data_IF_053933110617
#
_entry.id   IF_053933110617
#
_cell.length_a   1.000
_cell.length_b   1.000
_cell.length_c   1.000
_cell.angle_alpha   90.00
_cell.angle_beta   90.00
_cell.angle_gamma   90.00
#
_symmetry.space_group_name_H-M   'P 1'
#
loop_
_entity.id
_entity.type
_entity.pdbx_description
1 polymer ?
#
# COMPACT_ATOMS: atom_id res chain seq x y z
N UNK A 1 16.03 19.98 4.40
CA UNK A 1 15.54 19.41 3.70
C UNK A 1 14.17 19.52 3.30
N UNK A 2 13.64 20.27 2.06
CA UNK A 2 11.99 19.95 2.16
C UNK A 2 11.41 18.21 1.83
N UNK A 3 10.52 17.83 1.85
CA UNK A 3 9.74 16.73 1.88
C UNK A 3 8.37 17.33 1.20
N UNK A 4 7.77 17.07 -0.29
CA UNK A 4 6.95 17.84 -0.29
C UNK A 4 5.91 16.40 -0.20
N UNK A 5 4.66 16.77 0.09
CA UNK A 5 3.32 16.15 -0.13
C UNK A 5 2.78 15.28 -1.10
N UNK A 6 2.34 14.51 -1.81
CA UNK A 6 1.86 14.07 -3.39
C UNK A 6 0.97 15.55 -3.18
N UNK A 7 0.00 16.04 -2.75
CA UNK A 7 -0.71 16.87 -3.15
C UNK A 7 -0.05 18.09 -3.54
N UNK A 8 1.48 18.70 -2.46
CA UNK A 8 1.91 19.73 -3.27
C UNK A 8 3.14 19.12 -4.35
N UNK A 9 3.48 18.18 -4.51
CA UNK A 9 3.84 17.11 -5.77
C UNK A 9 2.89 17.80 -7.25
N UNK A 10 1.61 17.16 -7.25
CA UNK A 10 0.58 17.14 -8.13
C UNK A 10 0.53 18.67 -8.57
N UNK A 11 0.53 19.32 -7.69
CA UNK A 11 0.49 21.13 -8.47
C UNK A 11 1.50 21.34 -9.27
N UNK A 12 2.71 20.94 -9.05
CA UNK A 12 4.12 21.41 -9.58
C UNK A 12 3.83 20.52 -11.13
N UNK A 13 3.35 19.45 -10.97
CA UNK A 13 3.36 18.61 -12.56
C UNK A 13 2.92 19.49 -13.83
N UNK A 14 1.59 20.56 -13.23
CA UNK A 14 0.96 21.07 -14.46
C UNK A 14 2.13 22.13 -14.61
N UNK A 15 3.04 22.23 -16.16
CA UNK A 15 4.10 22.88 -16.91
C UNK A 15 5.58 22.77 -16.56
N UNK A 16 5.32 21.63 -16.01
CA UNK A 16 6.41 20.53 -15.85
C UNK A 16 7.56 20.41 -17.56
N UNK A 17 6.73 20.54 -18.80
CA UNK A 17 6.64 20.36 -19.87
C UNK A 17 7.63 21.86 -20.20
N UNK A 18 7.38 22.94 -19.70
CA UNK A 18 7.97 23.99 -20.27
C UNK A 18 8.34 25.28 -18.84
N UNK A 19 8.40 24.95 -17.92
CA UNK A 19 8.75 25.41 -16.76
C UNK A 19 10.63 25.24 -16.33
N UNK A 20 11.42 25.86 -16.63
CA UNK A 20 13.29 25.81 -16.62
C UNK A 20 12.84 25.46 -15.15
N UNK A 21 13.91 24.19 -14.87
CA UNK A 21 14.47 24.47 -13.57
C UNK A 21 14.67 22.57 -13.40
N UNK A 22 15.46 22.12 -12.60
CA UNK A 22 15.70 20.75 -12.17
C UNK A 22 14.55 19.88 -12.20
N UNK A 23 13.97 18.57 -12.48
CA UNK A 23 12.88 18.05 -11.93
C UNK A 23 13.34 16.69 -11.74
N UNK A 24 13.95 16.64 -10.30
CA UNK A 24 14.83 15.14 -9.82
C UNK A 24 14.19 14.89 -8.94
N UNK A 25 13.36 13.66 -8.78
CA UNK A 25 11.99 13.51 -7.70
C UNK A 25 12.33 12.07 -7.21
N UNK A 26 12.23 11.96 -5.74
CA UNK A 26 12.29 10.70 -5.27
C UNK A 26 10.84 10.00 -4.67
N UNK A 27 10.39 9.13 -5.19
CA UNK A 27 8.55 8.69 -4.44
C UNK A 27 9.12 7.58 -3.96
N UNK A 28 8.57 7.75 -2.21
CA UNK A 28 8.62 7.12 -1.26
C UNK A 28 7.36 7.30 -0.26
N UNK A 29 7.47 5.91 0.05
CA UNK A 29 6.07 5.90 1.50
C UNK A 29 5.37 4.73 0.28
N UNK A 30 4.18 4.54 1.79
CA UNK A 30 3.56 3.57 1.35
C UNK A 30 2.93 3.08 0.48
N UNK A 31 2.14 4.05 -0.62
CA UNK A 31 1.09 4.25 -1.45
C UNK A 31 1.75 3.91 -2.83
N UNK A 32 2.26 2.55 -3.05
CA UNK A 32 2.74 2.29 -4.35
C UNK A 32 1.40 2.82 -5.78
N UNK A 33 0.23 2.66 -6.00
CA UNK A 33 -0.60 2.65 -7.06
C UNK A 33 -0.50 4.47 -6.93
N UNK A 34 -0.25 5.65 -5.50
CA UNK A 34 -0.64 6.87 -6.24
C UNK A 34 0.73 7.12 -6.73
N UNK A 35 1.78 6.49 -6.62
CA UNK A 35 3.34 6.55 -6.62
C UNK A 35 3.50 5.94 -8.52
N UNK A 36 2.95 4.85 -9.03
CA UNK A 36 2.48 4.98 -10.38
C UNK A 36 1.56 5.73 -10.95
N UNK A 37 0.48 6.51 -10.62
CA UNK A 37 -0.73 6.87 -11.09
C UNK A 37 0.04 8.57 -11.13
N UNK A 38 0.93 9.10 -10.00
CA UNK A 38 1.53 10.14 -10.50
C UNK A 38 2.46 10.69 -11.39
N UNK A 39 3.67 9.42 -11.55
CA UNK A 39 4.30 8.74 -12.50
C UNK A 39 3.62 8.99 -13.81
N UNK A 40 2.34 7.89 -14.01
CA UNK A 40 1.91 8.52 -15.33
C UNK A 40 1.39 9.85 -15.74
N UNK A 41 1.31 10.26 -14.61
CA UNK A 41 0.59 11.99 -15.06
C UNK A 41 1.77 13.10 -15.13
N UNK A 42 3.05 12.78 -14.48
CA UNK A 42 4.54 13.25 -15.13
C UNK A 42 4.60 12.92 -16.80
N UNK A 43 4.47 11.76 -16.98
CA UNK A 43 4.69 10.96 -18.41
C UNK A 43 3.93 11.66 -19.33
N UNK A 44 2.74 11.58 -18.92
CA UNK A 44 1.56 12.79 -19.92
C UNK A 44 1.87 14.50 -19.78
N UNK A 45 2.38 14.66 -18.87
CA UNK A 45 2.62 16.41 -18.85
C UNK A 45 3.60 16.54 -19.63
N UNK A 46 4.61 15.28 -19.48
CA UNK A 46 6.19 16.07 -20.11
C UNK A 46 6.61 15.62 -21.91
N UNK A 47 5.14 14.38 -22.06
CA UNK A 47 5.35 13.62 -23.23
C UNK A 47 3.92 13.09 -23.64
N UNK A 48 2.93 14.17 -24.22
CA UNK A 48 1.97 14.05 -24.28
C UNK A 48 1.76 13.10 -25.28
N UNK A 49 2.31 13.36 -26.36
CA UNK A 49 2.38 12.77 -27.86
C UNK A 49 2.93 10.51 -27.52
N UNK A 50 2.07 10.19 -27.97
CA UNK A 50 2.75 8.76 -27.94
C UNK A 50 3.77 8.58 -29.32
N UNK A 51 4.17 8.96 -30.21
CA UNK A 51 4.84 9.20 -31.34
C UNK A 51 6.27 9.70 -30.55
N UNK A 52 6.07 10.64 -30.25
CA UNK A 52 7.61 11.66 -29.43
C UNK A 52 7.90 10.55 -28.20
N UNK A 53 7.15 10.46 -27.49
CA UNK A 53 6.90 9.75 -26.48
C UNK A 53 8.41 8.52 -26.19
N UNK A 54 8.10 7.96 -27.18
CA UNK A 54 8.72 6.37 -27.44
C UNK A 54 10.38 6.65 -27.64
N UNK A 55 10.74 8.28 -28.30
CA UNK A 55 12.07 8.49 -28.29
C UNK A 55 12.33 8.99 -26.81
N UNK A 56 11.70 9.68 -25.62
CA UNK A 56 11.75 10.72 -24.83
C UNK A 56 11.67 10.07 -23.68
N UNK A 57 11.23 8.66 -23.01
CA UNK A 57 10.77 8.10 -22.22
C UNK A 57 11.25 7.18 -21.91
N UNK A 58 12.21 7.10 -20.99
CA UNK A 58 13.10 5.70 -20.18
C UNK A 58 12.91 4.86 -18.97
N UNK A 59 12.43 3.73 -19.04
CA UNK A 59 11.70 2.99 -17.91
C UNK A 59 12.93 2.14 -17.58
N UNK A 60 13.28 2.38 -16.31
CA UNK A 60 14.46 0.94 -15.89
C UNK A 60 13.66 0.32 -14.22
N UNK A 61 14.08 -0.74 -14.27
CA UNK A 61 13.36 -1.71 -13.33
C UNK A 61 15.05 -2.29 -12.65
N UNK A 62 14.77 -2.92 -11.16
CA UNK A 62 15.96 -3.68 -10.84
C UNK A 62 16.31 -5.06 -11.95
N UNK A 63 15.86 -5.32 -12.79
CA UNK A 63 16.21 -6.03 -13.75
C UNK A 63 17.26 -5.83 -14.69
N UNK A 64 16.90 -4.82 -15.23
CA UNK A 64 17.53 -3.68 -16.65
C UNK A 64 18.49 -2.88 -16.21
N UNK A 65 18.61 -2.25 -14.66
CA UNK A 65 19.55 -1.28 -14.32
C UNK A 65 20.73 -1.65 -14.21
N UNK A 66 21.73 -1.04 -14.53
CA UNK A 66 22.71 -0.33 -14.20
C UNK A 66 23.28 0.62 -14.14
N UNK A 67 24.04 1.39 -13.13
CA UNK A 67 24.57 2.65 -13.10
C UNK A 67 24.97 3.67 -14.60
N UNK A 68 25.73 2.41 -15.76
CA UNK A 68 26.08 3.22 -16.63
C UNK A 68 25.01 3.14 -17.79
N UNK A 69 24.05 2.29 -17.80
CA UNK A 69 22.58 2.51 -18.30
C UNK A 69 21.69 3.68 -17.91
N UNK A 70 22.00 4.15 -16.64
CA UNK A 70 21.35 5.16 -16.02
C UNK A 70 22.06 6.46 -16.37
N UNK A 71 23.50 6.35 -16.65
CA UNK A 71 23.89 7.54 -17.22
C UNK A 71 23.43 7.75 -18.70
N UNK A 72 23.59 6.57 -19.43
CA UNK A 72 23.37 6.67 -20.66
C UNK A 72 22.14 7.20 -20.56
N UNK A 73 20.82 6.75 -20.29
CA UNK A 73 19.48 7.66 -20.21
C UNK A 73 19.26 8.91 -19.82
N UNK A 74 20.09 9.42 -18.73
CA UNK A 74 20.01 10.72 -18.23
C UNK A 74 20.73 11.56 -19.45
N UNK A 75 22.30 11.35 -20.03
CA UNK A 75 23.01 11.84 -20.56
C UNK A 75 22.07 12.54 -22.78
N UNK A 76 21.57 11.38 -22.84
CA UNK A 76 20.52 11.53 -24.04
C UNK A 76 19.79 12.51 -24.29
N UNK A 77 20.05 13.37 -25.23
CA UNK A 77 18.95 14.39 -25.79
C UNK A 77 17.39 14.16 -26.17
N UNK A 78 16.62 15.01 -25.93
CA UNK A 78 15.19 14.75 -26.41
C UNK A 78 15.28 14.89 -27.46
N UNK A 79 14.69 14.42 -28.59
CA UNK A 79 14.24 14.37 -29.32
C UNK A 79 12.64 14.86 -29.97
N UNK A 80 12.33 15.94 -30.69
CA UNK A 80 11.08 16.26 -31.10
C UNK A 80 10.31 17.21 -29.75
N UNK A 81 11.11 17.45 -29.00
CA UNK A 81 10.30 17.96 -27.17
C UNK A 81 11.66 18.10 -27.05
N UNK A 82 11.23 19.14 -25.75
CA UNK A 82 11.87 20.20 -24.88
C UNK A 82 12.62 19.22 -23.58
N UNK A 83 12.14 18.58 -23.69
CA UNK A 83 12.29 17.29 -22.46
C UNK A 83 12.20 15.90 -22.41
N UNK A 84 12.83 14.84 -21.87
CA UNK A 84 13.11 13.86 -21.86
C UNK A 84 12.69 13.17 -20.48
N UNK A 85 12.14 12.05 -20.40
CA UNK A 85 11.75 11.46 -19.20
C UNK A 85 12.22 10.40 -18.53
N UNK A 86 12.99 10.12 -17.64
CA UNK A 86 13.73 8.80 -16.80
C UNK A 86 13.26 8.64 -16.21
N UNK A 87 12.70 7.19 -15.46
CA UNK A 87 11.88 6.57 -14.74
C UNK A 87 12.84 5.68 -13.84
N UNK A 88 13.65 5.55 -12.90
CA UNK A 88 14.07 4.30 -12.31
C UNK A 88 13.04 3.72 -11.61
N UNK A 89 12.23 2.54 -11.25
CA UNK A 89 11.26 2.04 -10.59
C UNK A 89 11.87 0.50 -9.84
N UNK A 90 11.17 0.02 -8.91
CA UNK A 90 11.33 -1.32 -8.24
C UNK A 90 12.58 -1.68 -7.34
N UNK A 91 13.21 -0.39 -7.27
CA UNK A 91 14.86 -0.56 -6.44
C UNK A 91 14.37 -0.46 -5.27
N UNK A 92 14.96 -1.60 -4.42
CA UNK A 92 15.22 -1.57 -3.09
C UNK A 92 16.47 -1.22 -2.46
N UNK A 93 16.57 -0.19 -1.92
CA UNK A 93 17.67 1.09 -1.78
C UNK A 93 18.33 0.28 -0.58
N UNK A 94 17.52 0.40 0.83
CA UNK A 94 17.95 -0.63 1.95
C UNK A 94 18.21 -2.12 1.43
N UNK A 95 18.74 -3.08 0.80
CA UNK A 95 19.01 -4.02 0.32
C UNK A 95 20.17 -3.78 -0.52
N UNK A 96 20.40 -2.71 -1.41
CA UNK A 96 21.97 -2.49 -2.04
C UNK A 96 22.79 -2.25 -1.14
N UNK A 97 23.86 -2.78 -1.78
CA UNK A 97 25.49 -2.74 -1.01
C UNK A 97 26.05 -1.54 -0.94
N UNK A 98 26.87 -0.76 0.01
CA UNK A 98 27.45 0.41 -0.24
C UNK A 98 27.68 1.05 -1.61
N UNK A 99 28.59 0.02 -1.87
CA UNK A 99 29.15 0.24 -3.80
C UNK A 99 28.29 0.62 -4.03
N UNK A 100 27.02 0.33 -4.64
CA UNK A 100 25.71 0.23 -5.64
C UNK A 100 25.12 1.12 -4.90
N UNK A 101 25.11 2.02 -3.87
CA UNK A 101 24.36 3.14 -3.58
C UNK A 101 25.55 4.50 -3.91
N UNK A 102 26.93 4.35 -3.49
CA UNK A 102 27.66 4.91 -4.30
C UNK A 102 27.70 5.49 -5.58
N UNK A 103 27.58 4.20 -6.16
CA UNK A 103 27.24 4.37 -8.02
C UNK A 103 26.22 4.79 -8.45
N UNK A 104 24.99 4.63 -7.44
CA UNK A 104 23.81 4.95 -7.67
C UNK A 104 24.01 6.89 -7.65
N UNK A 105 24.67 6.92 -6.28
CA UNK A 105 24.94 8.40 -6.20
C UNK A 105 25.37 9.43 -6.82
N UNK A 106 26.59 8.48 -7.47
CA UNK A 106 27.34 9.34 -8.67
C UNK A 106 26.51 9.21 -9.63
N UNK A 107 25.69 9.09 -10.31
CA UNK A 107 24.85 9.16 -11.16
C UNK A 107 24.13 10.42 -10.77
N UNK A 108 23.60 10.24 -9.91
CA UNK A 108 22.09 11.24 -9.41
C UNK A 108 23.12 12.43 -8.91
N UNK A 109 24.73 12.55 -8.74
CA UNK A 109 25.44 14.12 -8.66
C UNK A 109 25.64 14.95 -9.89
N UNK A 110 25.57 13.74 -11.32
CA UNK A 110 25.16 14.66 -11.86
C UNK A 110 24.41 15.28 -12.86
N UNK A 111 23.14 15.00 -12.42
CA UNK A 111 21.43 15.07 -12.96
C UNK A 111 21.71 16.86 -13.14
N UNK A 112 22.06 17.66 -12.21
CA UNK A 112 21.75 19.26 -12.88
C UNK A 112 22.84 19.46 -14.00
N UNK A 113 23.65 18.69 -14.66
CA UNK A 113 24.33 19.14 -15.92
C UNK A 113 23.16 18.71 -17.07
N UNK A 114 22.43 18.18 -16.70
CA UNK A 114 21.00 17.61 -18.00
C UNK A 114 19.62 18.37 -17.25
N UNK A 115 19.63 19.16 -17.54
CA UNK A 115 18.26 20.35 -16.66
C UNK A 115 17.01 19.54 -18.00
N UNK A 116 17.50 19.48 -18.77
CA UNK A 116 16.52 19.39 -20.21
C UNK A 116 15.25 17.65 -19.96
N UNK A 117 16.07 16.91 -18.27
CA UNK A 117 16.25 15.33 -17.93
C UNK A 117 15.15 15.79 -17.28
N UNK A 118 13.63 15.27 -16.53
CA UNK A 118 12.90 14.78 -15.80
C UNK A 118 13.25 13.70 -15.06
N UNK A 119 13.75 13.74 -13.70
CA UNK A 119 13.94 12.24 -13.22
C UNK A 119 13.10 11.49 -12.30
N UNK A 120 12.73 10.43 -12.12
CA UNK A 120 11.97 10.03 -11.14
C UNK A 120 12.13 8.63 -10.46
N UNK A 121 13.01 8.50 -9.29
CA UNK A 121 13.44 7.48 -8.72
C UNK A 121 12.21 7.17 -7.95
N UNK A 122 11.47 5.90 -8.15
CA UNK A 122 10.23 5.32 -7.50
C UNK A 122 10.37 4.11 -6.71
N UNK A 123 10.87 4.36 -5.15
CA UNK A 123 11.08 3.16 -4.52
C UNK A 123 9.92 2.60 -3.92
N UNK A 124 9.69 1.01 -3.97
CA UNK A 124 8.46 0.34 -3.33
C UNK A 124 7.95 0.47 -1.91
N UNK A 125 7.18 0.53 -1.38
CA UNK A 125 6.52 0.77 -0.08
C UNK A 125 7.72 0.02 0.82
N UNK A 126 8.51 -0.74 1.00
CA UNK A 126 9.14 -1.51 1.65
C UNK A 126 10.52 -1.50 1.20
N UNK A 127 10.62 -0.75 -0.01
CA UNK A 127 12.44 -0.59 -0.44
C UNK A 127 13.17 0.57 0.22
N UNK A 128 13.09 1.52 0.79
CA UNK A 128 13.88 2.09 2.40
C UNK A 128 12.93 2.18 3.38
N UNK A 129 13.80 2.49 4.23
CA UNK A 129 13.55 3.19 5.27
C UNK A 129 13.71 4.72 5.66
N UNK A 130 12.34 5.13 5.55
CA UNK A 130 12.06 6.73 6.00
C UNK A 130 12.73 7.48 6.71
N UNK A 131 12.71 6.43 7.67
CA UNK A 131 12.35 7.33 9.16
C UNK A 131 10.87 7.47 9.79
N UNK A 132 10.98 8.83 10.75
CA UNK A 132 10.06 8.96 11.26
C UNK A 132 8.92 9.97 9.69
N UNK A 133 8.04 9.44 9.52
CA UNK A 133 7.46 10.25 8.64
C UNK A 133 5.89 10.86 9.04
N UNK A 134 5.01 12.14 8.49
CA UNK A 134 3.85 11.95 8.99
C UNK A 134 2.88 11.03 8.25
N UNK A 135 1.74 10.56 8.94
CA UNK A 135 0.67 9.79 7.86
C UNK A 135 -0.79 10.17 8.54
N UNK A 136 -1.65 9.23 7.30
CA UNK A 136 -3.36 9.74 7.57
C UNK A 136 -3.41 10.13 8.82
N UNK A 137 -2.84 9.08 9.92
CA UNK A 137 -3.29 9.23 11.42
C UNK A 137 -2.40 9.98 12.28
N UNK A 138 -1.56 10.73 11.93
CA UNK A 138 -0.57 11.71 12.56
C UNK A 138 -0.27 12.63 11.58
N UNK A 139 -0.88 13.43 11.03
CA UNK A 139 -1.03 14.30 9.82
C UNK A 139 0.36 15.32 10.38
N UNK A 140 0.39 15.79 11.62
CA UNK A 140 1.08 17.06 12.53
C UNK A 140 2.54 16.25 12.60
N UNK A 141 2.98 15.15 12.41
CA UNK A 141 4.16 14.73 13.30
C UNK A 141 5.20 15.05 12.13
N UNK A 142 6.06 16.02 13.03
CA UNK A 142 8.01 16.45 12.30
C UNK A 142 8.28 15.42 11.77
N UNK A 143 8.51 15.48 10.04
CA UNK A 143 9.35 14.51 9.51
C UNK A 143 10.82 14.24 10.29
N UNK A 144 11.46 13.00 10.64
CA UNK A 144 12.86 12.84 11.15
C UNK A 144 13.19 11.54 10.19
N UNK A 145 14.06 12.44 9.27
CA UNK A 145 14.51 11.74 7.89
C UNK A 145 15.18 10.36 8.07
N UNK A 146 15.57 9.27 7.95
CA UNK A 146 16.47 8.53 8.04
C UNK A 146 18.23 8.81 7.29
N UNK A 147 19.06 8.29 7.30
CA UNK A 147 20.02 8.74 6.74
C UNK A 147 20.05 8.70 5.41
N UNK A 148 19.78 7.29 5.21
CA UNK A 148 19.60 6.98 3.45
C UNK A 148 18.62 7.89 2.59
N UNK A 149 17.49 8.41 3.49
CA UNK A 149 16.68 9.71 2.75
C UNK A 149 17.42 10.55 3.34
N UNK A 150 18.42 11.37 3.72
CA UNK A 150 19.00 12.45 3.11
C UNK A 150 19.91 12.31 2.37
N UNK A 151 20.73 11.24 2.28
CA UNK A 151 22.11 11.00 1.46
C UNK A 151 21.42 11.21 0.18
N UNK A 152 19.73 10.61 -0.91
CA UNK A 152 19.27 11.32 -1.40
C UNK A 152 18.31 12.40 -1.54
N UNK A 153 18.03 13.09 -0.72
CA UNK A 153 17.56 14.42 -0.82
C UNK A 153 18.76 15.21 -1.40
N UNK A 154 19.71 15.07 -1.20
CA UNK A 154 21.01 16.41 -1.29
C UNK A 154 20.94 16.38 -2.95
N UNK A 155 20.35 15.48 -3.85
CA UNK A 155 20.18 15.19 -5.66
C UNK A 155 18.93 15.37 -5.35
N UNK A 156 18.00 14.91 -5.11
CA UNK A 156 16.43 14.45 -5.36
C UNK A 156 15.50 15.14 -4.43
N UNK A 157 14.66 15.75 -5.25
CA UNK A 157 13.21 16.50 -4.22
C UNK A 157 12.67 15.07 -3.39
N UNK A 158 12.40 14.86 -2.48
CA UNK A 158 11.51 13.88 -1.88
C UNK A 158 10.17 14.11 -1.95
N UNK A 159 9.16 13.08 -2.62
CA UNK A 159 8.16 13.18 -2.49
C UNK A 159 7.21 11.82 -1.61
N UNK A 160 6.69 12.41 -0.48
CA UNK A 160 5.95 11.44 0.37
C UNK A 160 4.83 10.96 0.04
N UNK A 161 4.60 9.46 -0.12
CA UNK A 161 3.40 9.16 -0.66
C UNK A 161 2.89 8.35 0.40
N UNK A 162 1.90 8.79 1.59
CA UNK A 162 1.73 7.68 2.51
C UNK A 162 0.10 7.28 2.30
N UNK A 163 0.37 6.04 3.00
CA UNK A 163 -0.86 5.03 3.28
C UNK A 163 -1.91 6.01 3.10
N UNK A 164 -3.42 5.79 2.50
CA UNK A 164 -4.23 6.36 3.18
C UNK A 164 -5.16 5.79 3.90
N UNK A 165 -6.26 6.93 4.73
CA UNK A 165 -6.94 6.56 5.85
C UNK A 165 -8.19 6.17 5.14
N UNK A 166 -9.09 5.00 5.83
CA UNK A 166 -9.87 4.43 5.59
C UNK A 166 -11.29 5.50 4.81
N UNK A 167 -11.18 6.49 5.42
CA UNK A 167 -11.95 7.54 4.62
C UNK A 167 -11.75 8.42 3.70
N UNK A 168 -10.41 8.41 3.46
CA UNK A 168 -9.79 9.23 2.57
C UNK A 168 -10.05 7.78 1.08
N UNK A 169 -9.54 6.89 1.47
CA UNK A 169 -10.07 5.87 0.73
C UNK A 169 -11.29 6.17 0.17
N UNK A 170 -12.49 6.00 1.20
CA UNK A 170 -14.36 6.30 0.73
C UNK A 170 -14.27 7.37 -0.73
N UNK A 171 -13.50 8.45 0.23
CA UNK A 171 -13.80 9.66 -0.96
C UNK A 171 -13.04 9.22 -2.02
N UNK A 172 -11.94 8.61 -2.37
CA UNK A 172 -11.09 8.08 -3.29
C UNK A 172 -11.99 7.60 -4.51
N UNK A 173 -12.70 6.49 -3.75
CA UNK A 173 -13.42 5.38 -4.38
C UNK A 173 -14.74 6.17 -5.58
N UNK A 174 -14.86 7.72 -4.34
CA UNK A 174 -16.51 7.89 -4.70
C UNK A 174 -15.62 8.87 -6.00
N UNK A 175 -14.69 9.80 -6.04
CA UNK A 175 -14.37 10.37 -7.34
C UNK A 175 -13.60 9.66 -8.28
N UNK A 176 -13.28 8.25 -8.37
CA UNK A 176 -13.28 7.49 -9.01
C UNK A 176 -14.68 6.96 -10.03
N UNK A 177 -15.70 6.30 -9.34
CA UNK A 177 -17.32 5.86 -9.55
C UNK A 177 -17.60 7.07 -10.75
N UNK A 178 -17.34 8.29 -9.91
CA UNK A 178 -18.09 9.51 -10.68
C UNK A 178 -17.15 10.30 -12.00
N UNK A 179 -15.82 9.65 -11.89
CA UNK A 179 -15.33 9.84 -13.47
C UNK A 179 -15.61 8.85 -14.32
N UNK A 180 -16.06 7.80 -13.88
CA UNK A 180 -16.34 6.72 -14.78
C UNK A 180 -18.06 6.78 -15.12
N UNK A 181 -19.09 7.78 -14.72
CA UNK A 181 -20.00 8.15 -15.11
C UNK A 181 -21.01 7.15 -14.37
N UNK A 182 -20.71 6.41 -12.97
CA UNK A 182 -21.56 6.35 -12.45
C UNK A 182 -21.45 7.39 -10.77
N UNK A 183 -22.58 6.96 -9.69
CA UNK A 183 -22.91 7.68 -9.28
C UNK A 183 -22.55 6.65 -7.79
N UNK A 184 -21.77 6.80 -7.13
CA UNK A 184 -21.82 5.88 -5.36
C UNK A 184 -22.21 6.58 -4.36
N UNK A 185 -22.85 6.34 -3.24
CA UNK A 185 -23.06 6.77 -2.01
C UNK A 185 -21.95 6.84 -1.18
N UNK A 186 -21.61 8.02 0.02
CA UNK A 186 -20.38 7.83 0.86
C UNK A 186 -20.64 6.73 1.48
N UNK A 187 -21.81 6.09 1.65
CA UNK A 187 -21.90 4.79 2.66
C UNK A 187 -21.38 3.46 1.48
N UNK A 188 -22.04 3.08 0.55
CA UNK A 188 -21.38 2.07 -0.48
C UNK A 188 -20.03 2.56 -0.70
N UNK A 189 -19.50 3.65 -0.70
CA UNK A 189 -17.63 3.62 -0.68
C UNK A 189 -16.92 3.61 0.65
N UNK A 190 -17.83 3.72 1.91
CA UNK A 190 -17.47 3.20 2.68
C UNK A 190 -17.21 1.79 2.85
N UNK A 191 -18.19 0.91 2.38
CA UNK A 191 -18.54 -0.46 2.24
C UNK A 191 -17.93 -1.11 1.56
N UNK A 192 -17.52 -0.62 0.57
CA UNK A 192 -16.62 -1.21 -0.91
C UNK A 192 -15.05 -1.63 -0.13
N UNK A 193 -14.24 -0.47 0.71
CA UNK A 193 -13.16 -0.06 1.44
C UNK A 193 -13.44 -1.07 2.46
N UNK A 194 -14.11 -1.53 3.57
CA UNK A 194 -14.24 -2.49 4.36
C UNK A 194 -14.55 -3.91 3.76
N UNK A 195 -14.98 -4.05 2.27
CA UNK A 195 -15.50 -5.59 1.70
C UNK A 195 -14.15 -5.37 0.97
N UNK A 196 -13.40 -5.16 -0.09
CA UNK A 196 -12.69 -4.92 -0.65
C UNK A 196 -11.13 -5.18 -0.28
N UNK A 197 -11.20 -4.18 0.88
CA UNK A 197 -9.83 -3.91 1.36
C UNK A 197 -9.37 -2.69 1.37
N UNK A 198 -7.85 -2.37 1.92
CA UNK A 198 -7.37 -1.01 1.39
C UNK A 198 -6.46 -0.91 0.87
N UNK A 199 -6.23 -1.71 0.00
CA UNK A 199 -5.16 -1.78 -1.37
C UNK A 199 -6.11 -1.05 -2.61
N UNK A 200 -4.93 -0.28 -2.85
CA UNK A 200 -5.35 0.39 -3.95
C UNK A 200 -5.81 -0.05 -5.43
N UNK A 201 -4.96 -0.69 -5.74
CA UNK A 201 -4.91 -1.70 -7.02
C UNK A 201 -5.95 -2.26 -6.96
N UNK A 202 -6.38 -2.85 -5.94
CA UNK A 202 -7.34 -4.08 -5.98
C UNK A 202 -8.91 -2.92 -5.98
N UNK A 203 -8.89 -1.80 -5.23
CA UNK A 203 -10.12 -0.89 -5.40
C UNK A 203 -10.10 -0.47 -6.69
N UNK A 204 -9.19 -0.41 -7.47
CA UNK A 204 -9.21 0.22 -8.57
C UNK A 204 -9.59 -0.72 -9.68
N UNK A 205 -9.25 -1.60 -9.64
CA UNK A 205 -9.90 -2.61 -10.56
C UNK A 205 -11.28 -3.01 -10.38
N UNK A 206 -11.62 -3.51 -8.74
CA UNK A 206 -12.99 -3.46 -8.70
C UNK A 206 -13.85 -1.89 -8.90
N UNK A 207 -13.80 -1.19 -8.79
CA UNK A 207 -14.08 0.39 -9.25
C UNK A 207 -14.77 -0.20 -10.73
N UNK A 208 -13.18 -0.83 -11.71
CA UNK A 208 -13.48 -0.87 -13.12
C UNK A 208 -14.97 -1.63 -13.17
N UNK A 209 -14.68 -2.88 -12.70
CA UNK A 209 -15.56 -3.90 -12.80
C UNK A 209 -17.20 -3.60 -12.70
N UNK A 210 -17.05 -2.77 -11.48
CA UNK A 210 -18.72 -2.42 -11.00
C UNK A 210 -19.21 -1.24 -11.81
N UNK A 211 -18.21 -0.38 -11.80
CA UNK A 211 -18.89 0.48 -13.31
C UNK A 211 -18.95 0.12 -14.50
N UNK A 212 -18.28 -0.83 -15.46
CA UNK A 212 -18.88 -1.73 -16.42
C UNK A 212 -20.28 -2.16 -16.32
N UNK A 213 -20.40 -2.82 -15.11
CA UNK A 213 -21.44 -3.70 -15.08
C UNK A 213 -22.94 -2.90 -14.21
N UNK A 214 -22.67 -1.79 -13.98
CA UNK A 214 -23.55 -0.91 -13.66
C UNK A 214 -23.95 -0.28 -14.96
N UNK A 215 -23.40 0.18 -15.37
CA UNK A 215 -23.39 1.10 -17.24
C UNK A 215 -23.73 0.17 -17.71
N UNK A 216 -23.62 -1.61 -17.95
CA UNK A 216 -23.99 -2.93 -18.82
C UNK A 216 -25.18 -2.55 -18.25
N UNK A 217 -25.92 -2.79 -17.10
CA UNK A 217 -27.37 -2.85 -16.89
C UNK A 217 -28.28 -1.63 -16.96
N UNK A 218 -27.54 -0.27 -17.49
CA UNK A 218 -28.22 0.77 -18.10
C UNK A 218 -28.58 1.79 -16.90
N UNK A 219 -27.88 1.61 -15.89
CA UNK A 219 -27.72 2.04 -14.80
C UNK A 219 -26.73 3.18 -14.27
N UNK A 220 -27.35 4.52 -13.66
CA UNK A 220 -26.12 5.45 -13.40
C UNK A 220 -25.57 5.54 -11.89
N UNK A 221 -26.25 4.54 -11.16
CA UNK A 221 -26.24 4.60 -9.63
C UNK A 221 -25.92 3.02 -8.91
N UNK A 222 -24.36 3.01 -8.06
CA UNK A 222 -24.38 1.67 -7.43
C UNK A 222 -24.96 1.29 -6.61
N UNK A 223 -25.26 -0.08 -6.28
CA UNK A 223 -25.98 -0.33 -4.99
C UNK A 223 -25.17 -1.32 -4.13
N UNK A 224 -25.65 -2.02 -3.02
CA UNK A 224 -25.01 -2.66 -1.98
C UNK A 224 -25.19 -4.18 -2.99
N UNK A 225 -26.25 -4.59 -3.67
CA UNK A 225 -26.11 -5.58 -4.51
C UNK A 225 -25.29 -5.95 -4.90
N UNK A 226 -25.26 -4.85 -6.25
CA UNK A 226 -24.10 -5.02 -7.32
C UNK A 226 -22.48 -4.83 -6.69
N UNK A 227 -22.25 -4.34 -5.60
CA UNK A 227 -21.04 -4.79 -4.44
C UNK A 227 -21.02 -6.49 -4.01
N UNK A 228 -21.75 -6.50 -3.80
CA UNK A 228 -21.68 -8.46 -3.52
C UNK A 228 -22.42 -9.21 -4.74
N UNK A 229 -22.16 -9.10 -6.24
CA UNK A 229 -22.56 -9.59 -7.24
C UNK A 229 -21.42 -9.44 -7.94
N UNK A 230 -20.34 -8.51 -7.52
CA UNK A 230 -19.60 -8.16 -8.44
C UNK A 230 -18.26 -8.07 -8.29
N UNK A 231 -18.32 -7.47 -7.06
CA UNK A 231 -16.80 -7.36 -6.09
C UNK A 231 -16.28 -8.53 -5.88
N UNK A 232 -14.84 -8.74 -5.88
CA UNK A 232 -14.57 -9.76 -4.84
C UNK A 232 -13.83 -9.26 -3.52
N UNK A 233 -14.31 -10.10 -2.50
CA UNK A 233 -14.00 -9.80 -0.91
C UNK A 233 -12.48 -9.62 -0.73
N UNK A 234 -11.58 -9.12 0.34
CA UNK A 234 -10.47 -9.15 0.62
C UNK A 234 -10.31 -10.02 1.19
N UNK A 235 -9.56 -11.40 1.26
CA UNK A 235 -8.89 -11.60 1.75
C UNK A 235 -8.81 -11.38 3.42
N UNK A 236 -8.41 -10.22 3.89
CA UNK A 236 -7.61 -9.94 5.11
C UNK A 236 -9.15 -9.25 6.13
N UNK A 237 -10.26 -8.73 4.94
CA UNK A 237 -11.97 -9.42 5.58
C UNK A 237 -12.41 -9.97 6.15
N UNK A 238 -12.19 -11.15 5.89
CA UNK A 238 -12.41 -12.55 6.00
C UNK A 238 -11.72 -12.43 7.01
N UNK A 239 -10.64 -13.01 6.83
CA UNK A 239 -9.51 -13.43 8.09
C UNK A 239 -10.07 -12.61 9.45
N UNK A 240 -10.56 -10.96 9.09
CA UNK A 240 -10.88 -10.34 10.45
C UNK A 240 -12.12 -10.74 11.28
N UNK A 241 -13.17 -10.73 10.04
CA UNK A 241 -14.61 -11.34 10.45
C UNK A 241 -14.40 -12.81 11.49
N UNK A 242 -13.32 -13.51 10.73
CA UNK A 242 -13.63 -14.95 11.30
C UNK A 242 -12.45 -14.69 12.63
N UNK A 243 -11.77 -13.83 12.82
CA UNK A 243 -10.90 -13.66 13.88
C UNK A 243 -12.00 -13.06 15.31
N UNK A 244 -12.69 -12.10 14.81
CA UNK A 244 -13.40 -11.60 15.37
C UNK A 244 -14.45 -12.13 16.45
N UNK A 245 -15.03 -13.69 15.36
CA UNK A 245 -16.20 -14.14 15.98
C UNK A 245 -15.43 -15.26 16.72
N UNK A 246 -14.53 -15.93 16.42
CA UNK A 246 -13.66 -16.62 17.60
C UNK A 246 -13.36 -15.71 18.60
N UNK A 247 -12.69 -14.47 18.57
CA UNK A 247 -12.87 -14.23 19.98
C UNK A 247 -13.75 -13.75 20.29
N UNK A 248 -15.02 -13.60 19.85
CA UNK A 248 -16.33 -13.03 20.51
C UNK A 248 -17.24 -14.78 21.22
N UNK A 249 -16.17 -16.00 21.00
CA UNK A 249 -17.08 -17.02 21.01
C UNK A 249 -18.29 -17.49 20.60
N UNK A 250 -18.16 -17.09 19.01
CA UNK A 250 -19.30 -17.29 18.28
C UNK A 250 -18.98 -17.85 17.32
N UNK A 251 -19.20 -19.30 17.39
CA UNK A 251 -18.68 -20.47 16.50
C UNK A 251 -19.45 -20.93 15.32
N UNK A 252 -20.92 -20.07 15.41
CA UNK A 252 -21.68 -19.90 14.36
C UNK A 252 -21.49 -18.92 13.56
N UNK A 253 -20.98 -18.02 14.05
CA UNK A 253 -20.65 -16.63 12.84
C UNK A 253 -19.19 -17.73 12.46
N UNK A 254 -18.13 -17.64 13.04
CA UNK A 254 -17.07 -17.75 12.48
C UNK A 254 -17.11 -19.02 11.30
N UNK A 255 -17.99 -20.28 11.98
CA UNK A 255 -18.22 -21.23 10.61
C UNK A 255 -18.64 -20.37 9.44
N UNK A 256 -19.72 -20.10 9.84
CA UNK A 256 -20.42 -18.85 8.66
C UNK A 256 -19.48 -17.84 7.57
N UNK A 257 -18.67 -17.42 8.12
CA UNK A 257 -17.27 -16.95 7.50
C UNK A 257 -16.58 -17.41 6.96
N UNK A 258 -16.08 -18.88 7.29
CA UNK A 258 -15.11 -19.95 6.75
C UNK A 258 -15.84 -20.83 5.49
N UNK A 259 -17.36 -20.94 5.69
CA UNK A 259 -17.84 -21.38 4.32
C UNK A 259 -17.81 -20.31 3.00
N UNK A 260 -18.18 -19.08 3.23
CA UNK A 260 -17.97 -18.03 2.64
C UNK A 260 -16.89 -18.10 1.78
N UNK A 261 -15.91 -18.04 2.88
CA UNK A 261 -14.38 -17.91 2.26
C UNK A 261 -13.73 -19.51 1.06
N UNK A 262 -14.26 -20.13 1.57
CA UNK A 262 -14.66 -21.29 0.71
C UNK A 262 -14.87 -21.63 -0.50
N UNK A 263 -16.44 -21.26 -0.65
CA UNK A 263 -16.87 -21.04 -1.56
C UNK A 263 -16.64 -19.54 -2.51
N UNK A 264 -15.54 -19.05 -2.31
CA UNK A 264 -15.44 -17.82 -2.87
C UNK A 264 -13.70 -18.48 -3.31
N UNK A 265 -13.32 -19.41 -2.80
CA UNK A 265 -12.21 -19.98 -3.11
C UNK A 265 -10.55 -19.41 -2.51
N UNK A 266 -10.78 -18.50 -1.52
CA UNK A 266 -10.07 -17.84 -0.92
C UNK A 266 -8.43 -18.96 -0.85
N UNK A 267 -7.58 -18.51 -0.75
CA UNK A 267 -6.45 -19.68 -0.69
C UNK A 267 -6.19 -19.45 1.03
N UNK A 268 -6.16 -20.92 1.47
CA UNK A 268 -6.79 -21.02 2.75
C UNK A 268 -4.95 -20.88 3.67
N UNK A 269 -3.98 -20.87 2.88
CA UNK A 269 -2.63 -20.45 3.08
C UNK A 269 -2.77 -18.76 3.45
N UNK A 270 -3.24 -18.21 2.58
CA UNK A 270 -3.06 -16.69 3.17
C UNK A 270 -3.86 -16.22 4.03
N UNK A 271 -5.48 -17.11 4.48
CA UNK A 271 -6.35 -17.25 5.07
C UNK A 271 -5.49 -17.19 6.28
N UNK A 272 -5.03 -18.64 6.42
CA UNK A 272 -4.68 -18.65 8.18
C UNK A 272 -3.40 -17.74 8.43
N UNK A 273 -2.27 -17.48 7.72
CA UNK A 273 -1.25 -16.60 7.70
C UNK A 273 -2.15 -15.30 8.34
N UNK A 274 -2.69 -14.46 7.99
CA UNK A 274 -3.74 -13.20 8.38
C UNK A 274 -4.37 -13.84 9.70
N UNK A 275 -5.40 -14.66 10.13
CA UNK A 275 -5.67 -15.43 11.45
C UNK A 275 -4.92 -15.22 12.15
N UNK A 276 -3.67 -16.16 12.11
CA UNK A 276 -2.84 -16.46 12.97
C UNK A 276 -2.01 -15.12 13.19
N UNK A 277 -1.52 -14.04 12.37
CA UNK A 277 -0.83 -12.48 12.69
C UNK A 277 -1.95 -12.24 13.57
N UNK A 278 -3.75 -12.00 13.24
CA UNK A 278 -4.43 -11.27 13.84
C UNK A 278 -4.63 -11.51 15.63
N UNK A 279 -4.56 -13.35 15.74
CA UNK A 279 -4.01 -13.70 17.24
C UNK A 279 -3.12 -13.05 18.17
N UNK A 280 -1.76 -13.54 17.15
CA UNK A 280 -0.68 -13.46 17.46
C UNK A 280 -0.33 -11.59 17.79
N UNK A 281 -1.15 -10.62 17.39
CA UNK A 281 -1.30 -9.13 17.86
C UNK A 281 -2.40 -8.89 18.81
N UNK A 282 -2.80 -9.15 18.62
CA UNK A 282 -4.03 -9.80 20.29
C UNK A 282 -3.65 -9.80 21.38
N UNK A 283 -2.54 -11.14 21.67
CA UNK A 283 -2.11 -11.88 22.63
C UNK A 283 -0.75 -10.74 23.06
N UNK A 284 -0.23 -10.00 21.99
CA UNK A 284 0.96 -9.21 22.16
C UNK A 284 0.26 -7.73 22.91
N UNK A 285 -1.05 -7.62 22.42
CA UNK A 285 -1.24 -6.46 23.21
C UNK A 285 -1.89 -6.66 24.24
N UNK A 286 -2.71 -7.72 24.49
CA UNK A 286 -2.78 -8.17 25.84
C UNK A 286 -1.82 -8.12 26.79
N UNK A 287 -0.89 -8.77 26.77
CA UNK A 287 0.20 -9.19 27.50
C UNK A 287 1.08 -7.72 27.74
N UNK A 288 1.23 -6.93 27.22
CA UNK A 288 1.56 -5.56 27.47
C UNK A 288 1.04 -4.73 28.10
N UNK A 289 -0.78 -4.85 27.95
CA UNK A 289 -1.36 -3.88 28.74
C UNK A 289 -1.85 -4.62 29.86
N UNK A 290 -1.57 -5.68 30.45
CA UNK A 290 -1.36 -6.64 31.46
C UNK A 290 -0.46 -6.06 32.14
N UNK A 291 1.00 -5.59 31.83
CA UNK A 291 1.63 -5.36 32.03
C UNK A 291 1.99 -3.80 32.77
N UNK A 292 0.79 -2.77 32.59
CA UNK A 292 0.04 -1.52 32.52
C UNK A 292 0.88 -0.50 31.34
N UNK A 293 1.52 -1.07 30.31
CA UNK A 293 1.86 -0.32 29.60
C UNK A 293 0.83 0.66 29.02
N UNK A 294 0.82 1.76 28.43
CA UNK A 294 -0.07 2.53 28.30
C UNK A 294 0.03 2.22 26.27
N UNK A 295 -0.90 2.56 25.87
CA UNK A 295 -0.90 2.39 24.05
C UNK A 295 -0.20 3.15 23.21
N UNK A 296 0.44 3.93 23.86
CA UNK A 296 1.56 4.44 22.74
C UNK A 296 3.17 3.94 23.15
N UNK A 297 3.34 3.01 24.17
CA UNK A 297 4.58 2.50 24.69
C UNK A 297 4.25 1.05 24.10
N UNK A 298 2.87 0.68 24.37
CA UNK A 298 2.60 -1.03 23.79
C UNK A 298 2.77 -0.64 21.81
N UNK A 299 2.41 0.40 21.47
CA UNK A 299 2.54 0.53 19.60
C UNK A 299 4.21 0.38 19.36
N UNK A 300 5.06 1.83 20.11
CA UNK A 300 6.31 1.59 20.25
C UNK A 300 7.14 -0.04 20.30
N UNK A 301 6.69 -0.98 21.15
CA UNK A 301 7.15 -1.85 21.63
C UNK A 301 6.83 -2.91 20.62
N UNK A 302 5.90 -2.94 19.43
CA UNK A 302 5.57 -3.90 18.67
C UNK A 302 5.95 -3.14 17.72
N UNK A 303 6.62 -2.11 17.27
CA UNK A 303 6.65 -1.19 16.24
C UNK A 303 5.84 -0.64 15.19
N UNK A 304 4.52 -0.53 16.09
CA UNK A 304 4.01 -0.47 15.27
C UNK A 304 3.20 1.35 15.42
N UNK A 305 3.70 2.03 13.91
CA UNK A 305 3.14 3.43 13.54
C UNK A 305 2.12 4.14 14.18
N UNK A 306 0.96 3.39 14.76
CA UNK A 306 -0.38 3.67 14.97
C UNK A 306 -1.03 3.13 16.64
N UNK A 307 -1.06 4.14 17.69
CA UNK A 307 -1.02 3.77 18.89
C UNK A 307 -2.60 3.55 18.60
N UNK A 308 -3.71 3.61 17.63
CA UNK A 308 -5.01 3.84 17.63
C UNK A 308 -5.03 2.27 17.07
N UNK A 309 -4.30 2.06 16.86
CA UNK A 309 -4.56 0.18 16.78
C UNK A 309 -4.65 -0.90 17.47
N UNK A 310 -3.81 0.18 18.53
CA UNK A 310 -4.05 -0.84 20.02
C UNK A 310 -5.33 -0.66 20.65
N UNK A 311 -5.88 0.30 20.87
CA UNK A 311 -7.45 0.70 21.11
C UNK A 311 -7.85 -0.52 19.92
N UNK A 312 -8.28 -0.31 18.90
CA UNK A 312 -9.26 -1.22 18.45
C UNK A 312 -8.73 -2.86 19.08
N UNK A 313 -7.62 -3.46 18.58
CA UNK A 313 -7.11 -4.93 19.20
C UNK A 313 -7.65 -4.93 20.75
N UNK A 314 -7.48 -3.93 21.60
CA UNK A 314 -8.08 -4.05 23.31
C UNK A 314 -9.37 -4.03 22.94
N UNK A 315 -10.45 -3.70 22.32
CA UNK A 315 -11.66 -3.67 22.05
C UNK A 315 -12.32 -5.03 21.90
N UNK A 316 -11.06 -5.79 20.81
CA UNK A 316 -12.29 -7.22 19.80
C UNK A 316 -11.81 -7.97 20.95
N UNK A 317 -10.62 -8.26 22.06
CA UNK A 317 -10.58 -8.86 22.67
C UNK A 317 -10.72 -8.83 24.05
N UNK A 318 -11.48 -7.86 24.46
CA UNK A 318 -12.31 -7.79 25.41
C UNK A 318 -12.74 -8.87 26.38
N UNK A 319 -13.37 -9.82 25.91
CA UNK A 319 -14.10 -10.95 25.92
C UNK A 319 -13.59 -12.35 25.63
N UNK A 320 -12.28 -12.09 25.21
CA UNK A 320 -11.46 -13.63 25.41
C UNK A 320 -10.79 -13.18 26.27
N UNK A 321 -9.88 -13.97 27.41
CA UNK A 321 -9.46 -14.77 28.43
C UNK A 321 -7.79 -14.58 27.64
N UNK A 322 -7.28 -14.29 28.48
CA UNK A 322 -5.34 -14.38 28.34
C UNK A 322 -5.18 -15.75 27.62
N UNK A 323 -5.87 -16.60 28.60
CA UNK A 323 -4.97 -17.88 28.32
C UNK A 323 -5.91 -18.97 26.80
N UNK A 324 -7.01 -17.80 26.97
CA UNK A 324 -7.65 -18.37 25.32
C UNK A 324 -6.90 -17.81 24.21
N UNK A 325 -6.62 -16.79 24.41
CA UNK A 325 -5.55 -16.05 23.18
C UNK A 325 -4.36 -16.90 23.26
N UNK A 326 -3.71 -17.41 24.24
CA UNK A 326 -2.38 -17.95 24.35
C UNK A 326 -2.46 -19.41 23.18
N UNK A 327 -3.84 -20.04 24.18
CA UNK A 327 -4.27 -21.34 23.04
C UNK A 327 -4.60 -20.96 21.59
N UNK A 328 -5.13 -20.07 21.11
CA UNK A 328 -5.47 -19.77 19.86
C UNK A 328 -4.16 -19.73 19.29
N UNK A 329 -2.89 -18.94 19.75
CA UNK A 329 -1.72 -18.93 19.18
C UNK A 329 -0.93 -20.43 18.86
N UNK A 330 -1.30 -21.16 20.28
CA UNK A 330 -0.85 -22.27 19.80
C UNK A 330 -1.30 -23.45 18.76
N UNK A 331 -2.55 -23.46 18.46
CA UNK A 331 -3.41 -24.10 17.71
C UNK A 331 -3.20 -23.23 16.58
N UNK A 332 -2.75 -22.34 16.31
CA UNK A 332 -2.35 -21.77 15.02
C UNK A 332 -0.59 -22.26 15.02
N UNK A 333 0.11 -21.68 15.52
CA UNK A 333 1.65 -22.66 15.81
C UNK A 333 1.66 -24.02 15.64
N UNK A 334 1.03 -24.71 16.13
CA UNK A 334 0.83 -26.00 15.78
C UNK A 334 0.51 -26.65 14.04
N UNK A 335 -0.37 -25.93 13.71
CA UNK A 335 -1.08 -26.18 12.36
C UNK A 335 0.07 -25.07 11.15
N UNK A 336 1.06 -24.43 11.45
CA UNK A 336 1.28 -23.49 10.59
C UNK A 336 2.44 -24.77 9.94
N UNK A 337 3.12 -25.23 10.29
CA UNK A 337 3.78 -26.55 9.74
C UNK A 337 3.49 -27.45 8.67
N UNK A 338 1.96 -27.51 9.09
CA UNK A 338 1.09 -28.88 8.27
C UNK A 338 0.51 -27.95 7.15
N UNK A 339 0.20 -26.39 7.45
CA UNK A 339 -0.25 -25.67 6.07
C UNK A 339 0.67 -25.36 5.09
N UNK A 340 1.73 -24.90 5.42
CA UNK A 340 2.74 -24.77 4.64
C UNK A 340 3.72 -26.27 4.22
N UNK A 341 3.09 -27.29 4.80
CA UNK A 341 3.95 -28.51 4.27
C UNK A 341 2.95 -29.41 3.04
N UNK A 342 1.37 -28.72 2.17
CA UNK A 342 0.83 -29.14 1.86
C UNK A 342 -1.06 -29.30 1.84
N UNK A 343 -0.75 -29.06 3.08
CA UNK A 343 -2.50 -28.82 3.71
C UNK A 343 -3.01 -27.69 2.87
N UNK A 344 -3.67 -27.74 1.59
CA UNK A 344 -4.35 -26.55 0.70
C UNK A 344 -5.53 -26.64 1.91
N UNK A 345 -6.05 -27.06 2.57
CA UNK A 345 -7.43 -27.19 3.34
C UNK A 345 -7.42 -26.06 4.01
N UNK A 346 -8.98 -26.04 4.55
CA UNK A 346 -9.16 -25.00 5.59
C UNK A 346 -9.42 -26.02 6.98
N UNK A 347 -8.68 -27.19 7.25
CA UNK A 347 -8.91 -28.16 8.12
C UNK A 347 -8.10 -27.36 9.83
N UNK A 348 -7.33 -26.36 9.64
CA UNK A 348 -6.28 -26.04 10.58
C UNK A 348 -7.65 -24.91 10.97
N UNK A 349 -8.30 -24.39 10.32
CA UNK A 349 -9.08 -22.93 10.68
C UNK A 349 -10.90 -23.25 11.08
N UNK A 350 -10.83 -24.61 10.58
CA UNK A 350 -12.20 -25.42 11.34
C UNK A 350 -11.92 -26.03 12.44
N UNK A 351 -10.00 -25.67 12.89
CA UNK A 351 -9.72 -26.69 14.14
C UNK A 351 -9.83 -25.44 15.19
N UNK A 352 -9.65 -24.07 15.01
CA UNK A 352 -9.61 -23.16 15.89
C UNK A 352 -10.83 -22.52 16.39
N UNK A 353 -12.37 -22.60 15.86
CA UNK A 353 -13.10 -22.20 16.73
C UNK A 353 -13.33 -23.46 17.39
N UNK A 354 -13.10 -24.64 17.35
CA UNK A 354 -13.43 -25.81 17.99
C UNK A 354 -12.75 -26.02 19.48
N UNK A 355 -11.41 -25.62 19.19
CA UNK A 355 -10.46 -25.66 20.31
C UNK A 355 -10.49 -24.68 21.44
N UNK A 356 -11.01 -23.69 21.32
CA UNK A 356 -11.74 -22.19 21.96
C UNK A 356 -12.91 -22.03 22.74
#
# INVERSE_FOLDING_TARGET
MRILQEAEFRKSIKGMETVPGAHFYLFFGDEDYTKLADTNAVVQAVCPDPSVRMFNETRMDALNYTPEKLMDAVMMQPVMAERRLVILSGIYLSAMKEEELRALLSVLSQLPDYDYTVFILSVPADGMDPGVMPTAASPRTEPRPSALLSRFAEYLTPVLFARNSPAQLASWVQRHFRSGGVQASPDFCREMVRYCGSDMFRLSSEIHKLTAYVRAAGREQATPEDLHTVAVEGTEFGAFDFSNAVMAGNTDAAFRVLEEMKVRRADPVVVFGEVSRIFCDALSVRLLSDRGLSANEIAASLKWKNAGRVAVVQRSTVRMPTERLLTAVRVCADADLTVKMGGKDYAALEQLPCSL
#
